data_IF_413562683270
#
_entry.id   IF_413562683270
#
_cell.length_a   1.000
_cell.length_b   1.000
_cell.length_c   1.000
_cell.angle_alpha   90.00
_cell.angle_beta   90.00
_cell.angle_gamma   90.00
#
_symmetry.space_group_name_H-M   'P 1'
#
loop_
_entity.id
_entity.type
_entity.pdbx_description
1 polymer ?
#
# COMPACT_ATOMS: atom_id res chain seq x y z
N UNK A 1 -16.79 -9.65 22.94
CA UNK A 1 -15.53 -9.06 22.49
C UNK A 1 -14.82 -8.16 23.16
N UNK A 2 -14.67 -7.50 24.13
CA UNK A 2 -14.22 -6.29 24.80
C UNK A 2 -13.13 -7.51 25.47
N UNK A 3 -13.04 -7.58 26.39
CA UNK A 3 -12.20 -8.59 27.51
C UNK A 3 -11.11 -9.39 26.49
N UNK A 4 -11.43 -10.47 25.68
CA UNK A 4 -10.70 -10.86 24.09
C UNK A 4 -9.63 -9.91 23.02
N UNK A 5 -10.30 -8.87 22.93
CA UNK A 5 -9.21 -7.80 22.66
C UNK A 5 -8.30 -7.55 23.41
N UNK A 6 -9.02 -6.84 24.51
CA UNK A 6 -7.83 -6.39 25.68
C UNK A 6 -6.35 -7.30 25.60
N UNK A 7 -7.41 -8.60 26.07
CA UNK A 7 -5.64 -9.46 26.31
C UNK A 7 -5.19 -9.57 25.06
N UNK A 8 -5.55 -9.80 24.10
CA UNK A 8 -4.64 -9.53 23.08
C UNK A 8 -3.95 -8.79 23.31
N UNK A 9 -4.23 -7.24 22.62
CA UNK A 9 -3.38 -5.66 22.88
C UNK A 9 -3.01 -5.79 23.99
N UNK A 10 -2.64 -6.38 25.05
CA UNK A 10 -1.50 -6.53 26.03
C UNK A 10 -0.77 -7.49 25.81
N UNK A 11 -0.92 -8.67 24.83
CA UNK A 11 0.23 -9.28 24.40
C UNK A 11 0.97 -9.47 23.28
N UNK A 12 0.23 -8.33 22.66
CA UNK A 12 1.25 -7.94 21.37
C UNK A 12 2.27 -7.08 21.51
N UNK A 13 3.41 -7.45 20.80
CA UNK A 13 4.65 -6.79 21.54
C UNK A 13 4.39 -5.31 20.69
N UNK A 14 4.77 -4.40 21.56
CA UNK A 14 5.36 -2.93 21.09
C UNK A 14 6.06 -2.80 19.77
N UNK A 15 5.48 -1.93 18.84
CA UNK A 15 5.97 -2.09 17.15
C UNK A 15 7.32 -0.81 16.97
N UNK A 16 8.44 -1.47 17.07
CA UNK A 16 9.72 -0.44 16.74
C UNK A 16 9.04 1.15 15.56
N UNK A 17 10.32 1.66 15.30
CA UNK A 17 10.52 2.15 13.73
C UNK A 17 10.45 1.67 12.52
N UNK A 18 10.11 2.63 11.89
CA UNK A 18 10.86 2.18 10.39
C UNK A 18 12.27 1.79 10.44
N UNK A 19 12.58 0.81 10.11
CA UNK A 19 13.70 0.09 9.50
C UNK A 19 14.62 -0.61 10.62
N UNK A 20 13.32 -1.12 11.48
CA UNK A 20 13.80 -1.83 12.91
C UNK A 20 13.16 -3.03 12.30
N UNK A 21 13.40 -4.57 12.89
CA UNK A 21 12.60 -5.88 12.42
C UNK A 21 11.78 -5.93 13.01
N UNK A 22 10.48 -6.21 12.63
CA UNK A 22 9.01 -6.62 13.33
C UNK A 22 9.36 -7.36 14.64
N UNK A 23 8.82 -7.28 15.34
CA UNK A 23 8.54 -8.62 16.70
C UNK A 23 8.09 -9.17 16.59
N UNK A 24 6.95 -9.60 15.07
CA UNK A 24 6.27 -10.74 15.15
C UNK A 24 5.99 -10.70 14.04
N UNK A 25 5.07 -11.74 13.21
CA UNK A 25 4.17 -11.98 11.78
C UNK A 25 2.85 -11.49 11.70
N UNK A 26 2.16 -11.43 10.71
CA UNK A 26 0.67 -11.04 10.42
C UNK A 26 0.22 -12.13 10.81
N UNK A 27 1.00 -13.38 10.54
CA UNK A 27 0.03 -14.92 10.63
C UNK A 27 0.30 -15.28 11.75
N UNK A 28 1.24 -14.62 12.71
CA UNK A 28 0.90 -14.94 14.38
C UNK A 28 0.34 -13.90 15.15
N UNK A 29 0.51 -12.95 14.29
CA UNK A 29 -1.15 -12.33 14.84
C UNK A 29 -2.57 -12.59 14.41
N UNK A 30 -2.21 -13.39 13.46
CA UNK A 30 -3.29 -14.14 12.76
C UNK A 30 -3.86 -15.15 13.61
N UNK A 31 -2.92 -15.76 14.60
CA UNK A 31 -2.96 -17.12 14.70
C UNK A 31 -3.54 -16.69 16.10
N UNK A 32 -3.24 -15.12 16.85
CA UNK A 32 -3.48 -15.09 17.95
C UNK A 32 -4.71 -14.36 18.63
N UNK A 33 -4.83 -13.62 17.18
CA UNK A 33 -6.56 -12.77 16.86
C UNK A 33 -7.61 -13.87 16.81
N UNK A 34 -7.27 -15.18 15.54
CA UNK A 34 -8.37 -16.32 15.69
C UNK A 34 -8.83 -16.93 16.51
N UNK A 35 -8.23 -17.01 17.98
CA UNK A 35 -9.17 -17.69 18.90
C UNK A 35 -10.27 -16.64 19.39
N UNK A 36 -10.38 -15.34 18.92
CA UNK A 36 -10.88 -13.99 19.89
C UNK A 36 -12.48 -14.35 18.59
N UNK A 37 -13.60 -14.48 19.03
CA UNK A 37 -14.77 -14.56 18.67
C UNK A 37 -15.43 -13.01 18.25
N UNK A 38 -15.01 -12.72 17.19
CA UNK A 38 -15.57 -11.25 16.67
C UNK A 38 -15.75 -11.72 14.64
N UNK A 39 -16.96 -11.30 14.45
CA UNK A 39 -16.50 -10.96 12.75
C UNK A 39 -15.82 -9.87 12.21
N UNK A 40 -15.42 -8.93 13.26
CA UNK A 40 -14.52 -7.62 12.98
C UNK A 40 -13.08 -7.80 12.47
N UNK A 41 -13.11 -8.96 13.98
CA UNK A 41 -11.42 -9.40 13.64
C UNK A 41 -11.12 -10.72 12.57
N UNK A 42 -12.19 -11.20 11.80
CA UNK A 42 -12.40 -11.86 10.48
C UNK A 42 -12.46 -10.93 9.38
N UNK A 43 -13.04 -10.06 9.54
CA UNK A 43 -13.17 -9.33 8.58
C UNK A 43 -12.04 -8.43 8.31
N UNK A 44 -11.38 -8.28 9.10
CA UNK A 44 -10.03 -7.57 9.22
C UNK A 44 -8.95 -8.57 8.56
N UNK A 45 -8.57 -9.60 9.25
CA UNK A 45 -7.79 -10.83 8.56
C UNK A 45 -8.30 -11.20 6.69
N UNK A 46 -9.37 -10.96 6.73
CA UNK A 46 -10.24 -11.04 5.37
C UNK A 46 -9.21 -10.20 4.63
N UNK A 47 -9.30 -9.03 4.87
CA UNK A 47 -9.18 -7.86 4.04
C UNK A 47 -7.64 -7.63 4.03
N UNK A 48 -7.00 -8.49 4.41
CA UNK A 48 -5.06 -8.56 4.74
C UNK A 48 -5.17 -9.85 3.69
N UNK A 49 -5.48 -10.81 3.42
CA UNK A 49 -5.53 -12.04 2.61
C UNK A 49 -6.01 -11.46 1.03
N UNK A 50 -6.63 -10.67 1.10
CA UNK A 50 -7.11 -9.99 -0.15
C UNK A 50 -6.37 -9.25 -0.28
N UNK A 51 -5.79 -8.66 0.56
CA UNK A 51 -4.43 -7.96 -0.51
C UNK A 51 -3.28 -8.52 -0.96
N UNK A 52 -3.07 -9.31 0.05
CA UNK A 52 -1.60 -10.74 -0.52
C UNK A 52 -2.21 -11.44 -1.16
N UNK A 53 -3.13 -11.61 -1.89
CA UNK A 53 -4.15 -12.06 -2.87
C UNK A 53 -3.66 -11.29 -4.27
N UNK A 54 -4.16 -10.06 -4.19
CA UNK A 54 -4.03 -9.10 -5.13
C UNK A 54 -2.33 -8.68 -5.24
N UNK A 55 -1.43 -8.86 -4.48
CA UNK A 55 -0.38 -8.78 -4.50
C UNK A 55 0.11 -9.96 -5.73
N UNK A 56 -0.26 -10.95 -5.52
CA UNK A 56 0.61 -12.44 -5.84
C UNK A 56 -0.14 -12.16 -7.55
N UNK A 57 -1.71 -11.76 -7.64
CA UNK A 57 -2.30 -11.47 -9.16
C UNK A 57 -1.50 -10.48 -9.71
N UNK A 58 -1.32 -9.19 -9.08
CA UNK A 58 -0.18 -8.29 -10.14
C UNK A 58 1.35 -8.61 -10.28
N UNK A 59 1.72 -8.94 -9.24
CA UNK A 59 3.08 -9.70 -9.54
C UNK A 59 3.06 -11.07 -10.57
N UNK A 60 1.91 -11.65 -10.82
CA UNK A 60 1.88 -12.70 -11.84
C UNK A 60 1.54 -11.61 -13.47
N UNK A 61 0.81 -11.23 -13.25
CA UNK A 61 0.32 -10.45 -14.81
C UNK A 61 1.65 -9.52 -15.03
N UNK A 62 2.72 -8.81 -13.76
CA UNK A 62 3.73 -8.68 -14.38
C UNK A 62 5.02 -8.78 -14.44
N UNK A 63 4.90 -10.11 -14.14
CA UNK A 63 5.77 -11.26 -14.70
C UNK A 63 7.00 -10.90 -13.87
N UNK A 64 6.79 -10.92 -12.28
CA UNK A 64 7.76 -10.68 -11.50
C UNK A 64 8.24 -11.55 -11.05
N UNK A 65 9.93 -11.63 -10.77
CA UNK A 65 10.94 -12.57 -10.18
C UNK A 65 10.37 -12.77 -8.71
N UNK A 66 9.82 -14.30 -8.01
CA UNK A 66 9.79 -14.47 -7.04
C UNK A 66 8.08 -14.91 -7.27
N UNK A 67 7.65 -14.53 -7.47
CA UNK A 67 5.93 -15.37 -8.07
C UNK A 67 6.09 -16.11 -8.97
N UNK A 68 7.10 -16.45 -10.19
CA UNK A 68 7.44 -16.96 -11.21
C UNK A 68 7.46 -18.80 -10.64
N UNK A 69 6.71 -19.33 -10.66
CA UNK A 69 6.57 -20.86 -10.37
C UNK A 69 5.31 -21.31 -9.88
N UNK A 70 4.66 -20.58 -9.04
CA UNK A 70 3.27 -20.94 -8.47
C UNK A 70 2.51 -20.76 -9.42
N UNK A 71 0.67 -21.16 -9.19
CA UNK A 71 -0.11 -21.49 -9.95
C UNK A 71 -0.68 -19.72 -9.72
N UNK A 72 -0.61 -18.52 -10.47
CA UNK A 72 -1.55 -17.34 -10.32
C UNK A 72 -2.65 -17.62 -9.65
N UNK A 73 -3.35 -16.85 -8.79
CA UNK A 73 -4.58 -17.03 -7.82
C UNK A 73 -6.01 -16.93 -9.06
N UNK A 74 -6.81 -17.93 -7.89
CA UNK A 74 -8.05 -17.50 -9.23
C UNK A 74 -8.56 -16.11 -9.55
N UNK A 75 -8.47 -14.92 -9.96
CA UNK A 75 -9.27 -14.04 -9.81
C UNK A 75 -10.64 -14.02 -9.78
N UNK A 76 -11.65 -15.03 -9.42
CA UNK A 76 -12.99 -15.29 -9.11
C UNK A 76 -12.44 -15.44 -7.76
N UNK A 77 -11.75 -15.17 -6.47
CA UNK A 77 -11.68 -15.16 -5.73
C UNK A 77 -11.78 -14.00 -4.93
N UNK A 78 -11.56 -12.77 -6.05
CA UNK A 78 -11.66 -11.49 -5.86
C UNK A 78 -12.83 -10.69 -5.93
N UNK A 79 -13.36 -9.42 -5.05
CA UNK A 79 -14.62 -8.68 -5.28
C UNK A 79 -14.86 -8.44 -6.25
N UNK A 80 -15.68 -8.49 -7.14
CA UNK A 80 -16.43 -8.54 -8.48
C UNK A 80 -15.96 -7.45 -9.09
N UNK A 81 -15.58 -6.29 -8.52
CA UNK A 81 -14.85 -4.65 -9.08
C UNK A 81 -13.39 -4.82 -8.94
N UNK A 82 -12.27 -5.90 -8.81
CA UNK A 82 -11.61 -5.95 -8.44
C UNK A 82 -11.27 -7.03 -8.96
N UNK A 83 -11.86 -8.03 -9.51
CA UNK A 83 -11.91 -9.56 -10.65
C UNK A 83 -11.55 -8.96 -11.83
N UNK A 84 -12.50 -7.74 -12.44
CA UNK A 84 -13.27 -6.84 -13.73
C UNK A 84 -11.40 -6.56 -14.35
N UNK A 85 -10.24 -6.17 -13.35
CA UNK A 85 -9.51 -5.54 -13.08
C UNK A 85 -8.06 -6.61 -14.06
N UNK A 86 -8.41 -7.71 -13.86
CA UNK A 86 -7.78 -8.82 -14.40
C UNK A 86 -8.34 -9.80 -15.63
N UNK A 87 -9.66 -9.25 -16.21
CA UNK A 87 -9.93 -9.91 -17.71
C UNK A 87 -9.70 -9.54 -18.43
N UNK A 88 -9.90 -9.48 -20.10
CA UNK A 88 -9.67 -9.37 -20.94
C UNK A 88 -9.50 -7.77 -21.50
N UNK A 89 -10.71 -6.95 -21.18
CA UNK A 89 -10.65 -5.58 -21.01
C UNK A 89 -10.19 -4.87 -20.15
N UNK A 90 -9.18 -5.24 -19.67
CA UNK A 90 -8.03 -4.75 -18.77
C UNK A 90 -6.90 -4.84 -19.45
N UNK A 91 -6.51 -5.40 -20.40
CA UNK A 91 -5.38 -5.74 -21.20
C UNK A 91 -5.01 -4.52 -22.00
N UNK A 92 -5.54 -3.62 -22.56
CA UNK A 92 -5.25 -2.39 -23.00
C UNK A 92 -4.92 -1.18 -22.58
N UNK A 93 -4.97 -1.01 -21.50
CA UNK A 93 -4.62 -0.04 -20.43
C UNK A 93 -2.66 -0.17 -20.36
N UNK A 94 -2.18 0.80 -20.03
CA UNK A 94 -0.81 1.11 -19.90
C UNK A 94 -0.95 0.66 -18.22
N UNK A 95 0.46 0.04 -18.34
CA UNK A 95 0.54 -0.78 -16.61
C UNK A 95 0.10 0.59 -15.29
N UNK A 96 0.75 1.48 -15.32
CA UNK A 96 0.63 2.56 -14.52
C UNK A 96 -0.70 3.07 -14.29
N UNK A 97 -1.64 3.41 -14.87
CA UNK A 97 -3.19 3.92 -15.32
C UNK A 97 -3.93 2.33 -14.62
N UNK A 98 -3.49 1.42 -15.14
CA UNK A 98 -3.96 0.17 -14.12
C UNK A 98 -3.69 -0.50 -13.12
N UNK A 99 -2.27 -0.24 -12.66
CA UNK A 99 -2.12 -0.37 -11.15
C UNK A 99 -2.38 0.67 -10.48
N UNK A 100 -2.77 1.39 -10.87
CA UNK A 100 -3.63 2.87 -10.20
C UNK A 100 -4.91 2.49 -9.92
N UNK A 101 -5.84 2.34 -10.87
CA UNK A 101 -7.01 1.77 -11.00
C UNK A 101 -7.45 0.54 -10.18
N UNK A 102 -6.45 -0.53 -10.02
CA UNK A 102 -6.29 -1.68 -9.15
C UNK A 102 -6.58 -1.22 -7.65
N UNK A 103 -5.42 -0.11 -7.45
CA UNK A 103 -5.23 -0.31 -5.84
C UNK A 103 -6.40 1.07 -5.52
N UNK A 104 -6.43 2.01 -6.34
CA UNK A 104 -7.91 2.66 -6.14
C UNK A 104 -9.24 1.97 -5.80
N UNK A 105 -9.46 0.90 -6.65
CA UNK A 105 -10.92 -0.02 -6.41
C UNK A 105 -10.44 -0.79 -4.89
N UNK A 106 -9.13 -1.02 -4.82
CA UNK A 106 -9.06 -1.95 -3.60
C UNK A 106 -9.09 -0.91 -2.59
N UNK A 107 -8.54 0.46 -2.29
CA UNK A 107 -9.06 0.87 -1.08
C UNK A 107 -10.70 1.28 -1.03
N UNK A 108 -11.14 1.36 -2.41
CA UNK A 108 -12.58 1.37 -1.80
C UNK A 108 -13.11 0.09 -1.29
N UNK A 109 -12.91 -0.62 -1.64
CA UNK A 109 -13.39 -1.71 -0.68
C UNK A 109 -13.08 -2.08 0.66
N UNK A 110 -11.75 -1.30 1.07
CA UNK A 110 -11.27 -1.31 2.12
C UNK A 110 -12.25 -0.36 3.39
N UNK A 111 -12.73 0.99 2.37
CA UNK A 111 -12.93 1.43 2.88
C UNK A 111 -14.48 1.25 3.03
N UNK A 112 -15.58 0.74 2.33
CA UNK A 112 -16.65 0.13 2.15
C UNK A 112 -16.94 -0.93 3.35
N UNK A 113 -15.80 -2.12 3.61
CA UNK A 113 -15.37 -2.64 4.43
C UNK A 113 -15.61 -1.89 5.99
N UNK A 114 -14.68 -0.53 6.23
CA UNK A 114 -14.00 -0.03 7.00
C UNK A 114 -15.87 0.78 7.73
N UNK A 115 -16.39 0.80 7.08
CA UNK A 115 -17.71 1.43 7.13
C UNK A 115 -18.77 0.26 7.98
N UNK A 116 -18.95 -0.42 7.41
CA UNK A 116 -19.53 -1.87 7.55
C UNK A 116 -18.83 -2.22 8.61
N UNK A 117 -17.72 -2.51 9.41
CA UNK A 117 -17.14 -2.86 10.80
C UNK A 117 -17.52 -1.40 11.76
N UNK A 118 -17.93 -0.31 11.27
CA UNK A 118 -18.38 1.13 12.11
C UNK A 118 -16.55 1.30 12.61
N UNK A 119 -15.71 1.12 11.60
CA UNK A 119 -14.12 1.60 12.12
C UNK A 119 -13.87 3.10 11.20
N UNK A 120 -13.85 4.07 11.80
CA UNK A 120 -13.39 5.25 11.26
C UNK A 120 -12.20 5.23 10.75
N UNK A 121 -10.87 4.77 11.37
CA UNK A 121 -9.31 4.54 11.08
C UNK A 121 -9.54 3.84 9.73
N UNK A 122 -9.95 2.57 9.68
CA UNK A 122 -9.88 2.23 8.41
C UNK A 122 -10.16 3.05 6.92
N UNK A 123 -11.57 3.25 7.53
CA UNK A 123 -12.56 4.55 6.45
C UNK A 123 -11.64 5.66 6.28
N UNK A 124 -10.85 6.40 6.96
CA UNK A 124 -10.18 7.26 6.50
C UNK A 124 -8.92 7.27 6.24
N UNK A 125 -8.07 6.28 6.53
CA UNK A 125 -6.90 5.30 6.12
C UNK A 125 -6.77 4.70 4.47
N UNK A 126 -8.11 4.68 4.16
CA UNK A 126 -8.62 3.97 2.66
C UNK A 126 -8.86 5.63 1.94
N UNK A 127 -8.88 6.47 2.90
CA UNK A 127 -9.22 7.72 1.89
C UNK A 127 -7.83 8.49 1.96
N UNK A 128 -7.41 8.16 2.75
CA UNK A 128 -6.01 8.81 3.01
C UNK A 128 -5.19 7.65 1.22
N UNK A 129 -4.87 6.49 1.43
CA UNK A 129 -3.95 5.69 0.76
C UNK A 129 -4.53 6.56 -1.11
N UNK A 130 -6.00 6.40 -0.83
CA UNK A 130 -6.56 6.80 -2.29
C UNK A 130 -6.23 8.32 -2.63
N UNK A 131 -6.35 9.28 -1.91
CA UNK A 131 -5.95 10.48 -2.25
C UNK A 131 -4.42 10.72 -2.62
N UNK A 132 -3.34 9.93 -1.99
CA UNK A 132 -2.10 9.49 -2.14
C UNK A 132 -1.61 9.39 -3.51
N UNK A 133 -2.37 8.48 -3.98
CA UNK A 133 -1.86 7.84 -5.11
C UNK A 133 -2.18 8.37 -6.20
N UNK A 134 -3.90 8.68 -6.38
CA UNK A 134 -4.02 9.91 -7.06
C UNK A 134 -3.20 10.72 -6.88
N UNK A 135 -3.06 11.79 -6.18
CA UNK A 135 -1.62 13.02 -6.42
C UNK A 135 -0.39 12.77 -7.02
N UNK A 136 0.01 11.40 -6.30
CA UNK A 136 1.15 10.84 -7.12
C UNK A 136 0.79 10.32 -8.58
N UNK A 137 -0.08 9.73 -8.96
CA UNK A 137 0.01 9.91 -10.36
C UNK A 137 -0.23 11.41 -11.21
N UNK A 138 -1.13 12.09 -10.71
CA UNK A 138 -1.12 13.36 -11.10
C UNK A 138 0.29 14.31 -11.17
N UNK A 139 0.77 14.06 -10.19
CA UNK A 139 2.31 14.65 -10.22
C UNK A 139 3.47 14.09 -11.33
N UNK A 140 3.24 12.57 -11.23
CA UNK A 140 3.77 11.88 -12.21
C UNK A 140 3.49 12.66 -13.74
N UNK A 141 2.34 12.79 -13.88
CA UNK A 141 1.69 13.13 -15.29
C UNK A 141 2.05 14.57 -15.32
N UNK A 142 2.35 15.36 -14.74
CA UNK A 142 2.67 16.80 -14.65
C UNK A 142 4.10 16.81 -15.46
N UNK A 143 4.68 16.34 -14.64
CA UNK A 143 6.74 16.27 -14.81
C UNK A 143 6.71 15.39 -16.50
N UNK A 144 5.69 14.13 -16.72
CA UNK A 144 5.63 13.58 -18.15
C UNK A 144 5.86 15.08 -19.51
N UNK A 145 4.54 15.96 -18.51
CA UNK A 145 3.76 17.00 -20.12
C UNK A 145 5.60 17.89 -20.35
N UNK A 146 6.11 18.16 -19.28
CA UNK A 146 6.93 19.19 -18.72
C UNK A 146 8.33 19.00 -19.83
N UNK A 147 8.71 17.45 -19.37
CA UNK A 147 9.93 17.18 -20.32
C UNK A 147 9.69 16.57 -21.63
N UNK A 148 8.47 17.17 -22.18
CA UNK A 148 8.67 17.38 -23.98
C UNK A 148 9.42 18.33 -24.40
N UNK A 149 10.32 17.85 -25.63
CA UNK A 149 11.86 18.47 -25.67
C UNK A 149 11.78 19.86 -26.49
N UNK A 150 12.59 20.37 -24.75
CA UNK A 150 12.93 21.96 -25.16
C UNK A 150 14.14 21.77 -25.80
N UNK A 151 14.75 22.37 -26.95
CA UNK A 151 16.12 22.36 -27.45
C UNK A 151 17.51 22.45 -26.75
N UNK A 152 17.82 21.22 -26.86
CA UNK A 152 19.63 21.28 -26.73
C UNK A 152 20.30 22.30 -25.66
N UNK A 153 20.62 21.83 -23.82
CA UNK A 153 21.58 22.76 -23.43
C UNK A 153 21.55 22.05 -22.03
N UNK A 154 23.06 21.64 -21.72
CA UNK A 154 23.64 20.91 -20.09
C UNK A 154 22.80 20.19 -19.28
N UNK A 155 22.94 19.07 -19.30
CA UNK A 155 22.36 18.39 -18.34
C UNK A 155 22.67 17.84 -16.62
N UNK A 156 21.85 17.75 -15.83
CA UNK A 156 22.10 17.25 -15.00
C UNK A 156 21.46 16.14 -14.39
N UNK A 157 22.53 15.49 -13.54
CA UNK A 157 21.97 13.89 -13.85
C UNK A 157 20.91 14.09 -12.27
N UNK A 158 20.17 14.25 -11.93
CA UNK A 158 18.90 14.43 -11.20
C UNK A 158 17.28 13.85 -11.92
N UNK A 159 17.14 12.55 -11.77
CA UNK A 159 16.18 12.34 -12.68
C UNK A 159 14.93 12.15 -11.28
N UNK A 160 13.69 13.20 -12.19
CA UNK A 160 12.82 13.07 -11.27
C UNK A 160 12.10 11.98 -11.41
N UNK A 161 12.28 11.06 -9.85
CA UNK A 161 11.36 9.53 -10.44
C UNK A 161 9.80 9.31 -10.47
N UNK A 162 9.26 10.61 -10.37
CA UNK A 162 7.81 11.00 -10.95
C UNK A 162 7.27 10.99 -12.41
N UNK A 163 7.54 9.86 -12.76
CA UNK A 163 6.79 9.73 -14.46
C UNK A 163 5.44 8.88 -14.68
N UNK A 164 4.62 9.20 -15.09
CA UNK A 164 3.46 8.26 -15.31
C UNK A 164 2.13 8.91 -15.40
N UNK A 165 1.15 9.19 -16.09
CA UNK A 165 -0.18 9.16 -16.44
C UNK A 165 -0.75 8.80 -14.99
N UNK A 166 -2.56 9.51 -14.31
CA UNK A 166 -3.19 10.62 -15.34
C UNK A 166 -3.85 11.83 -13.64
N UNK A 167 -4.04 12.86 -14.15
CA UNK A 167 -5.26 13.69 -13.20
C UNK A 167 -6.16 12.84 -12.60
N UNK A 168 -6.81 13.07 -11.63
CA UNK A 168 -8.05 12.18 -10.74
C UNK A 168 -9.01 12.37 -11.82
N UNK A 169 -9.49 11.25 -11.98
CA UNK A 169 -11.10 11.58 -13.13
C UNK A 169 -11.98 12.08 -11.61
N UNK A 170 -12.63 13.48 -12.31
CA UNK A 170 -13.30 14.17 -11.70
C UNK A 170 -14.67 13.53 -10.90
N UNK A 171 -14.49 12.14 -10.65
CA UNK A 171 -16.14 11.64 -9.91
C UNK A 171 -15.81 10.13 -9.05
N UNK A 172 -14.58 10.57 -8.47
CA UNK A 172 -14.06 9.48 -7.62
C UNK A 172 -14.02 9.63 -6.25
N UNK A 173 -14.89 10.66 -5.97
CA UNK A 173 -14.84 10.92 -4.25
C UNK A 173 -14.01 10.62 -3.43
N UNK A 174 -12.85 11.30 -3.86
CA UNK A 174 -11.57 11.50 -2.83
C UNK A 174 -11.96 12.73 -2.07
N UNK A 175 -11.49 12.98 -1.38
CA UNK A 175 -11.73 14.37 0.28
C UNK A 175 -10.69 15.37 -0.07
N UNK A 176 -11.19 16.33 -0.94
CA UNK A 176 -10.32 17.58 -1.33
C UNK A 176 -9.28 17.94 -0.14
N UNK A 177 -9.98 17.65 0.81
CA UNK A 177 -9.13 18.35 2.06
C UNK A 177 -8.06 17.46 2.50
N UNK A 178 -8.01 16.41 2.07
CA UNK A 178 -6.96 15.27 2.15
C UNK A 178 -5.67 16.34 0.57
N UNK A 179 -4.70 16.61 1.16
CA UNK A 179 -3.28 17.33 0.51
C UNK A 179 -2.01 16.32 1.06
N UNK A 180 -1.27 15.97 0.13
CA UNK A 180 -0.37 15.46 0.16
C UNK A 180 1.01 15.87 -0.75
N UNK A 181 0.49 17.17 -1.13
CA UNK A 181 1.45 18.16 -2.28
C UNK A 181 2.94 18.20 -1.33
N UNK A 182 3.16 18.23 -0.02
CA UNK A 182 4.51 18.49 0.87
C UNK A 182 5.15 17.08 0.91
N UNK A 183 4.42 16.03 1.15
CA UNK A 183 5.24 14.35 0.87
C UNK A 183 5.80 13.98 -0.52
N UNK A 184 5.02 14.01 -0.97
CA UNK A 184 5.04 14.03 -2.63
C UNK A 184 6.30 14.85 -2.82
N UNK A 185 6.45 15.83 -2.98
CA UNK A 185 7.59 16.93 -3.06
C UNK A 185 8.96 16.15 -2.48
N UNK A 186 9.14 16.03 -0.79
CA UNK A 186 9.83 15.04 -0.26
C UNK A 186 10.35 13.86 -0.86
N UNK A 187 9.39 13.22 -1.04
CA UNK A 187 9.43 11.88 -2.31
C UNK A 187 10.30 12.11 -3.27
N UNK A 188 10.04 12.90 -4.32
CA UNK A 188 10.42 13.28 -5.68
C UNK A 188 11.88 13.75 -5.27
N UNK A 189 12.32 14.63 -4.39
CA UNK A 189 13.16 15.38 -4.00
C UNK A 189 14.31 14.12 -3.14
N UNK A 190 13.78 12.67 -2.99
CA UNK A 190 15.38 12.21 -2.25
C UNK A 190 16.15 11.30 -3.43
N UNK A 191 17.11 10.72 -3.09
CA UNK A 191 18.47 10.78 -3.29
C UNK A 191 18.13 9.04 -4.30
N UNK A 192 17.46 8.59 -4.53
CA UNK A 192 16.93 6.96 -4.66
C UNK A 192 15.54 6.67 -4.51
N UNK A 193 14.96 5.69 -5.35
CA UNK A 193 13.52 5.52 -5.46
C UNK A 193 13.41 4.60 -3.75
N UNK A 194 14.27 4.15 -3.12
CA UNK A 194 14.08 3.25 -1.88
C UNK A 194 14.22 4.59 -0.66
N UNK A 195 14.77 5.46 -0.85
CA UNK A 195 14.40 6.68 -0.09
C UNK A 195 12.97 7.49 -0.35
N UNK A 196 12.66 7.35 -1.43
CA UNK A 196 11.99 7.97 -1.72
C UNK A 196 10.53 7.55 -1.38
N UNK A 197 10.42 5.95 -1.38
CA UNK A 197 9.78 4.89 -0.44
C UNK A 197 9.75 5.21 1.16
N UNK A 198 10.86 5.18 1.60
CA UNK A 198 10.71 5.66 3.18
C UNK A 198 10.22 6.80 3.32
N UNK A 199 10.35 7.75 2.36
CA UNK A 199 9.62 9.21 3.47
C UNK A 199 8.03 9.13 2.97
N UNK A 200 7.40 7.94 2.03
CA UNK A 200 6.11 7.83 1.80
C UNK A 200 5.57 6.86 2.94
N UNK A 201 6.64 6.02 3.18
CA UNK A 201 6.06 4.93 4.16
C UNK A 201 6.08 5.47 6.01
N UNK A 202 6.89 6.92 5.80
CA UNK A 202 7.29 7.72 7.50
C UNK A 202 5.85 8.35 7.37
N UNK A 203 5.25 9.14 6.04
CA UNK A 203 4.07 9.90 5.98
C UNK A 203 2.91 9.08 6.66
N UNK A 204 2.91 7.96 6.20
CA UNK A 204 2.21 6.56 6.69
C UNK A 204 1.94 6.46 8.23
N UNK A 205 3.64 6.15 8.57
CA UNK A 205 3.24 5.71 10.23
C UNK A 205 2.94 7.17 10.64
N UNK A 206 3.27 8.43 10.09
CA UNK A 206 2.38 9.80 10.36
C UNK A 206 1.54 9.37 11.04
N UNK A 207 0.70 9.73 10.02
CA UNK A 207 -1.04 9.50 9.46
C UNK A 207 -2.07 8.70 10.48
N UNK A 208 -0.98 7.23 10.62
CA UNK A 208 -1.71 6.50 11.43
C UNK A 208 -1.50 6.85 13.21
N UNK A 209 -0.26 7.47 13.65
CA UNK A 209 -0.03 7.76 14.98
C UNK A 209 -0.93 8.65 15.00
N UNK A 210 -1.19 9.86 14.67
CA UNK A 210 -2.06 10.99 14.71
C UNK A 210 -3.62 10.53 14.58
N UNK A 211 -3.91 9.29 13.85
CA UNK A 211 -5.42 8.44 13.74
C UNK A 211 -5.99 7.74 14.92
N UNK A 212 -4.82 7.09 15.38
CA UNK A 212 -4.89 5.95 16.60
C UNK A 212 -5.30 6.28 17.96
N UNK A 213 -6.92 6.37 18.21
CA UNK A 213 -7.16 6.45 19.13
C UNK A 213 -6.21 5.50 20.70
N UNK A 214 -5.38 6.09 21.18
CA UNK A 214 -4.67 4.80 22.47
C UNK A 214 -5.14 4.47 23.66
N UNK A 215 -4.80 3.11 23.91
CA UNK A 215 -5.63 2.94 25.52
C UNK A 215 -7.51 3.00 25.54
N UNK A 216 -8.25 2.84 24.26
CA UNK A 216 -9.52 2.49 23.70
C UNK A 216 -9.69 0.78 24.31
N UNK A 217 -9.09 0.25 23.78
CA UNK A 217 -9.14 -1.22 23.63
C UNK A 217 -10.21 -1.84 22.67
N UNK A 218 -10.13 -1.45 21.57
CA UNK A 218 -11.17 -1.47 20.62
C UNK A 218 -10.73 -1.65 19.28
N UNK A 219 -11.63 -2.23 18.57
CA UNK A 219 -10.47 -2.86 16.97
C UNK A 219 -10.10 -1.84 16.10
N UNK A 220 -10.28 -0.69 16.49
CA UNK A 220 -9.19 0.92 15.82
C UNK A 220 -7.88 0.64 16.07
N UNK A 221 -7.47 -0.15 17.25
CA UNK A 221 -5.90 -0.45 18.29
C UNK A 221 -5.38 -1.27 17.52
N UNK A 222 -6.22 -2.65 17.48
CA UNK A 222 -5.55 -3.91 16.63
C UNK A 222 -5.63 -3.31 15.55
N UNK A 223 -6.33 -2.40 14.49
CA UNK A 223 -6.68 -2.26 12.86
C UNK A 223 -4.99 -1.26 12.89
N UNK A 224 -4.63 -0.17 13.73
CA UNK A 224 -3.60 0.73 13.79
C UNK A 224 -2.37 -0.36 13.76
N UNK A 225 -2.60 -1.07 14.83
CA UNK A 225 -1.00 -1.87 14.86
C UNK A 225 -0.90 -2.64 13.51
N UNK A 226 -2.05 -3.59 13.23
CA UNK A 226 -1.57 -4.01 11.54
C UNK A 226 -1.50 -3.04 10.99
N UNK A 227 -1.77 -2.06 10.56
CA UNK A 227 -1.89 -1.25 9.43
C UNK A 227 -0.09 -0.98 9.67
N UNK A 228 0.89 -0.40 10.99
CA UNK A 228 1.85 -0.11 11.33
C UNK A 228 2.85 -1.32 10.68
N UNK A 229 2.27 -2.31 11.84
CA UNK A 229 3.55 -3.76 11.24
C UNK A 229 3.06 -4.42 10.15
N UNK A 230 2.31 -3.93 9.00
CA UNK A 230 2.56 -4.22 7.79
C UNK A 230 3.42 -2.97 6.90
N UNK A 231 3.25 -1.75 7.23
CA UNK A 231 4.75 -1.01 6.83
C UNK A 231 6.01 -1.45 7.27
N UNK A 232 6.19 -1.79 8.34
CA UNK A 232 7.54 -2.70 9.57
C UNK A 232 7.79 -3.74 8.48
N UNK A 233 7.00 -4.89 7.86
CA UNK A 233 6.87 -5.52 7.07
C UNK A 233 7.16 -5.38 5.13
N UNK A 234 6.57 -4.35 5.01
CA UNK A 234 7.32 -3.79 3.62
C UNK A 234 8.13 -3.29 3.45
N UNK A 235 8.63 -2.47 4.76
CA UNK A 235 9.78 -2.22 4.79
C UNK A 235 11.25 -3.02 4.88
N UNK A 236 11.27 -4.23 5.76
CA UNK A 236 11.79 -5.16 6.39
C UNK A 236 12.22 -5.76 4.63
N UNK A 237 11.46 -6.28 3.79
CA UNK A 237 12.06 -6.69 2.66
C UNK A 237 12.64 -5.83 1.36
N UNK A 238 12.19 -4.45 1.45
CA UNK A 238 13.29 -3.35 1.26
C UNK A 238 14.84 -3.66 1.38
N UNK A 239 15.28 -5.05 0.70
CA UNK A 239 16.45 -5.33 1.23
C UNK A 239 18.10 -4.63 -0.31
N UNK A 240 18.87 -3.59 0.09
CA UNK A 240 18.75 -3.32 -0.80
C UNK A 240 20.39 -4.12 -0.96
N UNK A 241 21.03 -4.84 -0.28
CA UNK A 241 22.00 -5.88 -0.55
C UNK A 241 21.57 -7.33 -1.46
N UNK A 242 20.62 -7.55 -1.00
CA UNK A 242 19.81 -8.64 -1.85
C UNK A 242 19.81 -8.53 -2.96
N UNK A 243 19.10 -7.43 -3.64
CA UNK A 243 18.44 -6.66 -4.64
C UNK A 243 19.70 -6.08 -5.32
N UNK A 244 21.04 -5.57 -5.18
CA UNK A 244 21.94 -5.68 -5.70
C UNK A 244 22.56 -7.34 -6.15
N UNK A 245 22.67 -8.37 -5.36
CA UNK A 245 22.57 -9.46 -5.48
C UNK A 245 21.89 -9.95 -6.82
N UNK A 246 20.82 -10.17 -6.83
CA UNK A 246 19.54 -10.30 -7.65
C UNK A 246 20.15 -9.59 -9.47
N UNK A 247 20.98 -8.14 -8.48
CA UNK A 247 20.96 -7.58 -10.26
C UNK A 247 21.85 -8.13 -10.58
N UNK A 248 23.27 -8.27 -10.36
CA UNK A 248 24.78 -9.48 -10.34
C UNK A 248 24.00 -10.55 -10.96
N UNK A 249 23.97 -11.49 -10.69
CA UNK A 249 23.03 -12.50 -11.06
C UNK A 249 22.44 -12.80 -12.35
N UNK A 250 21.73 -11.60 -12.49
CA UNK A 250 21.12 -11.24 -13.68
C UNK A 250 21.47 -10.37 -14.55
N UNK A 251 22.54 -9.73 -14.53
CA UNK A 251 23.74 -8.94 -15.33
C UNK A 251 24.59 -9.76 -15.57
N UNK A 252 24.87 -10.82 -14.94
CA UNK A 252 26.51 -11.60 -15.02
C UNK A 252 26.32 -12.69 -16.21
N UNK A 253 25.29 -12.70 -17.36
CA UNK A 253 24.78 -13.54 -17.96
C UNK A 253 24.97 -12.69 -19.48
#
# INVERSE_FOLDING_TARGET
>A
MAAGLHYLLTFLPPLPGLGEAPPITLEEVGRLAGEIPGREIRALFELIQLEDTLRDLVGSRLHLPGVAGQPAPDPGSLPPTLAAMFGEAAADQTEEVWLTEVMDRFYRHVAERGRSLGSPLLTLWAGWERALRWQMAATRARNLAEEAPVPSGGGQPGGSFCQGPVAPPPDQGLDPAIDHTALIQEACMAQDPLAAELVLDEGRARFLEEQAVRYSFRIEELIAYILKLRLLLRHARLNRAEGIKILQEVTSV
#
